data_IF_060259237665
#
_entry.id   IF_060259237665
#
_cell.length_a   1.000
_cell.length_b   1.000
_cell.length_c   1.000
_cell.angle_alpha   90.00
_cell.angle_beta   90.00
_cell.angle_gamma   90.00
#
_symmetry.space_group_name_H-M   'P 1'
#
loop_
_entity.id
_entity.type
_entity.pdbx_description
1 polymer ?
#
# COMPACT_ATOMS: atom_id res chain seq x y z
N UNK A 1 9.33 19.08 -15.38
CA UNK A 1 10.54 19.41 -15.25
C UNK A 1 11.26 18.19 -14.67
N UNK A 2 12.36 17.30 -15.89
CA UNK A 2 12.70 16.46 -15.43
C UNK A 2 14.55 16.67 -15.48
N UNK A 3 15.04 16.31 -13.90
CA UNK A 3 15.90 16.53 -13.60
C UNK A 3 17.05 14.87 -13.56
N UNK A 4 18.41 14.78 -13.63
CA UNK A 4 19.27 14.12 -13.82
C UNK A 4 20.43 14.23 -13.30
N UNK A 5 20.82 13.39 -12.31
CA UNK A 5 21.68 13.63 -11.46
C UNK A 5 22.92 12.87 -12.12
N UNK A 6 24.42 13.85 -12.91
CA UNK A 6 25.58 12.75 -13.06
C UNK A 6 26.46 13.66 -12.14
N UNK A 7 27.50 12.67 -12.44
CA UNK A 7 28.56 12.28 -11.51
C UNK A 7 29.84 11.58 -12.78
N UNK A 8 30.89 13.29 -12.65
CA UNK A 8 31.46 13.57 -13.59
C UNK A 8 32.99 13.22 -13.15
N UNK A 9 33.81 12.16 -13.92
CA UNK A 9 34.64 11.69 -13.45
C UNK A 9 36.49 12.33 -14.78
N UNK A 10 37.14 12.43 -13.94
CA UNK A 10 38.81 12.42 -15.22
C UNK A 10 38.48 10.64 -15.45
N UNK A 11 39.35 10.90 -16.16
CA UNK A 11 39.55 9.87 -17.10
C UNK A 11 40.89 8.91 -16.44
N UNK A 12 41.82 9.81 -15.67
CA UNK A 12 42.51 9.38 -15.11
C UNK A 12 42.30 9.04 -13.80
N UNK A 13 41.40 9.36 -13.21
CA UNK A 13 40.56 9.16 -11.37
C UNK A 13 39.87 7.71 -11.67
N UNK A 14 39.90 7.08 -10.85
CA UNK A 14 39.28 5.30 -10.56
C UNK A 14 38.34 5.97 -9.05
N UNK A 15 36.77 5.95 -9.48
CA UNK A 15 35.67 5.62 -8.60
C UNK A 15 35.74 4.54 -7.68
N UNK A 16 35.93 4.02 -6.32
CA UNK A 16 35.79 2.37 -5.80
C UNK A 16 34.23 2.40 -5.39
N UNK A 17 34.01 4.14 -4.92
CA UNK A 17 32.72 3.70 -4.12
C UNK A 17 32.10 5.10 -3.72
N UNK A 18 30.92 5.43 -3.97
CA UNK A 18 29.90 6.70 -3.42
C UNK A 18 29.07 6.65 -2.67
N UNK A 19 28.86 7.13 -1.99
CA UNK A 19 27.50 7.51 -0.73
C UNK A 19 26.78 8.36 -0.82
N UNK A 20 25.56 8.84 -1.40
CA UNK A 20 24.77 9.69 -0.64
C UNK A 20 24.79 10.16 0.42
N UNK A 21 25.44 11.75 0.90
CA UNK A 21 25.09 12.04 2.08
C UNK A 21 23.65 12.64 2.57
N UNK A 22 23.04 13.24 1.38
CA UNK A 22 21.18 13.66 2.01
C UNK A 22 20.64 13.52 0.93
N UNK A 23 19.54 12.75 0.66
CA UNK A 23 18.16 13.39 -0.66
C UNK A 23 17.72 14.16 -0.75
N UNK A 24 18.03 14.86 -1.66
CA UNK A 24 17.51 16.57 -2.44
C UNK A 24 16.04 16.47 -2.12
N UNK A 25 15.33 17.01 -1.49
CA UNK A 25 13.96 17.96 -1.28
C UNK A 25 13.41 18.73 -2.33
N UNK A 26 12.53 18.44 -2.84
CA UNK A 26 11.98 19.19 -3.78
C UNK A 26 10.50 19.91 -3.32
N UNK A 27 10.72 20.58 -2.35
CA UNK A 27 9.89 21.48 -1.66
C UNK A 27 9.16 22.07 -3.16
N UNK A 28 7.25 22.69 -2.63
CA UNK A 28 6.43 22.66 -3.73
C UNK A 28 6.32 22.08 -5.06
N UNK A 29 7.13 21.18 -5.25
CA UNK A 29 6.85 20.00 -6.70
C UNK A 29 6.44 18.78 -6.48
N UNK A 30 5.71 18.62 -6.97
CA UNK A 30 5.06 17.12 -6.76
C UNK A 30 6.79 15.61 -7.32
N UNK A 31 7.11 15.11 -7.23
CA UNK A 31 7.97 14.38 -7.73
C UNK A 31 7.33 12.82 -7.55
N UNK A 32 8.67 12.05 -8.49
CA UNK A 32 8.40 10.92 -9.07
C UNK A 32 10.11 10.55 -9.38
N UNK A 33 10.94 9.47 -8.87
CA UNK A 33 11.95 9.14 -9.11
C UNK A 33 11.84 8.21 -9.97
N UNK A 34 12.60 8.06 -11.24
CA UNK A 34 12.73 7.23 -11.94
C UNK A 34 13.96 6.42 -12.11
N UNK A 35 12.80 4.63 -11.45
CA UNK A 35 14.10 4.04 -11.01
C UNK A 35 15.47 3.88 -11.79
N UNK A 36 16.75 3.12 -11.28
CA UNK A 36 18.04 2.81 -12.09
C UNK A 36 18.04 1.60 -11.80
N UNK A 37 17.86 0.70 -13.41
CA UNK A 37 18.48 -0.76 -12.39
C UNK A 37 19.93 -1.27 -12.64
N UNK A 38 20.93 -0.40 -12.76
CA UNK A 38 22.26 -0.10 -12.83
C UNK A 38 22.80 1.12 -13.25
N UNK A 39 24.00 1.69 -12.70
CA UNK A 39 25.26 2.44 -12.98
C UNK A 39 25.66 1.83 -14.38
N UNK A 40 25.60 2.81 -15.42
CA UNK A 40 26.42 2.55 -16.51
C UNK A 40 27.31 3.80 -16.58
N UNK A 41 28.85 3.57 -16.99
CA UNK A 41 29.87 4.40 -17.25
C UNK A 41 29.58 4.80 -18.30
N UNK A 42 29.55 6.27 -18.66
CA UNK A 42 29.43 6.48 -19.78
C UNK A 42 30.49 7.50 -20.59
N UNK A 43 30.99 7.75 -21.51
CA UNK A 43 31.33 8.94 -21.62
C UNK A 43 30.96 9.92 -22.47
N UNK A 44 31.26 11.44 -22.00
CA UNK A 44 30.86 12.63 -22.54
C UNK A 44 31.45 13.85 -21.92
N UNK A 45 31.87 15.12 -22.37
CA UNK A 45 31.87 16.04 -22.35
C UNK A 45 31.50 16.93 -21.46
N UNK A 46 32.45 17.79 -20.21
CA UNK A 46 31.95 18.47 -19.52
C UNK A 46 32.59 19.65 -19.31
N UNK A 47 32.12 21.07 -19.77
CA UNK A 47 32.69 22.11 -19.98
C UNK A 47 34.14 22.03 -20.82
N UNK A 48 33.47 21.38 -22.52
CA UNK A 48 34.68 21.07 -23.75
C UNK A 48 35.56 20.18 -23.56
N UNK A 49 35.70 19.63 -21.74
CA UNK A 49 36.62 18.23 -21.46
C UNK A 49 35.85 16.94 -21.91
N UNK A 50 36.65 16.26 -21.82
CA UNK A 50 36.42 14.67 -22.07
C UNK A 50 36.20 14.18 -20.45
N UNK A 51 35.44 13.18 -20.56
CA UNK A 51 34.87 13.11 -18.41
C UNK A 51 34.14 11.72 -19.23
N UNK A 52 34.41 10.55 -18.19
CA UNK A 52 33.37 9.49 -17.78
C UNK A 52 32.06 10.01 -16.89
N UNK A 53 31.11 9.40 -17.20
CA UNK A 53 29.65 9.93 -16.16
C UNK A 53 29.20 8.93 -16.23
N UNK A 54 28.36 9.07 -14.62
CA UNK A 54 27.51 7.63 -14.28
C UNK A 54 26.25 9.01 -13.82
N UNK A 55 24.62 8.16 -14.24
CA UNK A 55 23.64 8.85 -14.16
C UNK A 55 23.27 8.20 -12.36
N UNK A 56 23.14 9.34 -11.60
CA UNK A 56 23.03 8.64 -10.40
C UNK A 56 21.82 8.37 -9.61
N UNK A 57 20.66 9.95 -10.63
CA UNK A 57 19.36 9.90 -10.26
C UNK A 57 18.63 10.47 -11.23
N UNK A 58 17.34 10.02 -11.69
CA UNK A 58 16.46 10.28 -12.41
C UNK A 58 15.33 10.93 -11.73
N UNK A 59 14.84 12.06 -11.99
CA UNK A 59 13.23 12.35 -11.35
C UNK A 59 12.56 13.53 -12.06
N UNK A 60 11.34 12.87 -12.05
CA UNK A 60 10.44 14.18 -12.80
C UNK A 60 9.64 14.77 -12.01
N UNK A 61 9.35 16.20 -12.09
CA UNK A 61 9.23 17.17 -10.85
C UNK A 61 7.97 18.29 -11.67
N UNK A 62 6.33 18.13 -10.98
CA UNK A 62 6.11 18.72 -11.68
C UNK A 62 5.78 20.18 -10.42
N UNK A 63 5.73 21.50 -10.47
CA UNK A 63 5.54 22.62 -9.35
C UNK A 63 4.24 22.59 -9.21
N UNK A 64 3.79 22.74 -8.35
CA UNK A 64 2.85 22.71 -7.23
C UNK A 64 2.24 24.31 -7.25
N UNK A 65 3.01 25.99 -7.32
CA UNK A 65 3.12 26.90 -7.32
C UNK A 65 4.39 27.57 -8.20
N UNK A 66 3.59 28.99 -8.65
CA UNK A 66 4.69 29.75 -9.11
C UNK A 66 5.53 30.65 -8.67
N UNK A 67 6.37 30.59 -9.37
CA UNK A 67 7.57 31.53 -8.74
C UNK A 67 8.86 31.38 -8.66
N UNK A 68 9.74 30.95 -7.93
CA UNK A 68 11.60 31.31 -8.05
C UNK A 68 10.92 29.44 -6.46
N UNK A 69 11.18 28.63 -7.28
CA UNK A 69 11.21 27.20 -6.98
C UNK A 69 12.87 26.50 -6.78
N UNK A 70 13.20 25.86 -5.41
CA UNK A 70 14.38 25.40 -5.42
C UNK A 70 14.93 23.96 -5.50
N UNK A 71 15.34 24.08 -6.60
CA UNK A 71 15.54 22.27 -6.29
C UNK A 71 17.56 21.77 -5.31
N UNK A 72 17.22 21.28 -4.06
CA UNK A 72 18.12 20.68 -3.42
C UNK A 72 19.42 20.33 -4.55
N UNK A 73 20.32 20.48 -3.97
CA UNK A 73 21.46 19.21 -3.83
C UNK A 73 21.87 18.31 -3.66
N UNK A 74 22.38 17.52 -5.01
CA UNK A 74 22.79 16.09 -4.23
C UNK A 74 24.17 16.08 -3.74
N UNK A 75 24.28 15.88 -2.77
CA UNK A 75 25.57 15.69 -2.29
C UNK A 75 26.17 14.21 -1.58
N UNK A 76 27.73 13.93 -2.42
CA UNK A 76 28.06 12.59 -2.26
C UNK A 76 29.79 12.89 -1.69
N UNK A 77 29.71 11.72 -0.81
CA UNK A 77 30.97 11.38 -0.83
C UNK A 77 31.46 10.35 -1.23
N UNK A 78 32.30 10.78 -2.22
CA UNK A 78 33.13 9.57 -2.88
C UNK A 78 34.19 9.36 -2.63
N UNK A 79 34.73 8.21 -2.65
CA UNK A 79 35.90 7.54 -2.37
C UNK A 79 36.56 7.41 -4.04
N UNK A 80 37.92 7.91 -3.78
CA UNK A 80 38.40 7.77 -5.10
C UNK A 80 40.08 7.02 -4.84
N UNK A 81 40.69 7.05 -6.24
CA UNK A 81 41.85 6.37 -6.57
C UNK A 81 42.85 7.06 -6.92
N UNK A 82 43.56 7.93 -7.07
CA UNK A 82 44.23 8.48 -7.64
C UNK A 82 45.49 8.87 -7.68
N UNK A 83 46.25 8.20 -9.00
CA UNK A 83 47.42 8.56 -9.12
C UNK A 83 48.54 9.56 -8.28
N UNK A 84 49.48 8.88 -7.36
CA UNK A 84 50.58 9.79 -7.00
C UNK A 84 51.97 9.51 -7.86
N UNK A 85 52.72 11.03 -7.50
CA UNK A 85 53.78 10.85 -8.20
C UNK A 85 55.14 9.16 -8.23
N UNK A 86 54.66 8.89 -7.60
CA UNK A 86 55.66 7.62 -7.01
C UNK A 86 55.27 6.80 -8.36
N UNK A 87 55.87 5.82 -8.83
CA UNK A 87 55.86 4.74 -9.53
C UNK A 87 56.34 3.32 -8.96
N UNK A 88 55.99 2.19 -9.45
CA UNK A 88 56.11 1.09 -9.01
C UNK A 88 57.41 0.52 -9.67
N UNK A 89 58.10 -0.61 -9.55
CA UNK A 89 59.20 -1.58 -9.99
C UNK A 89 59.20 -1.31 -11.80
N UNK A 90 57.85 -1.34 -12.05
CA UNK A 90 57.58 -1.57 -13.13
C UNK A 90 57.36 -0.37 -14.19
N UNK A 91 57.50 0.68 -13.26
CA UNK A 91 57.24 2.20 -14.04
C UNK A 91 55.57 2.39 -14.14
N UNK A 92 54.86 1.78 -13.41
CA UNK A 92 52.82 2.11 -13.28
C UNK A 92 52.79 2.75 -12.11
N UNK A 93 51.66 4.15 -11.87
CA UNK A 93 51.59 5.04 -11.33
C UNK A 93 50.86 4.25 -9.80
N UNK A 94 51.77 4.65 -8.62
CA UNK A 94 50.82 4.00 -7.40
C UNK A 94 49.68 4.65 -6.85
N UNK A 95 48.43 4.44 -7.08
CA UNK A 95 47.15 4.19 -6.64
C UNK A 95 47.43 4.90 -5.09
N UNK A 96 46.68 6.24 -4.45
CA UNK A 96 46.53 6.32 -3.02
C UNK A 96 44.47 6.45 -3.30
N UNK A 97 44.27 6.03 -1.78
CA UNK A 97 42.69 6.67 -1.50
C UNK A 97 42.90 7.36 -1.12
N UNK A 98 41.33 8.24 -1.20
CA UNK A 98 40.94 9.44 -1.14
C UNK A 98 39.61 9.68 -0.76
N UNK A 99 39.23 10.58 -0.21
CA UNK A 99 37.49 10.62 -0.26
C UNK A 99 37.36 12.37 -0.52
N UNK A 100 36.60 12.44 -1.50
CA UNK A 100 35.85 13.86 -1.28
C UNK A 100 34.53 13.95 -1.22
N UNK A 101 33.88 15.22 -0.56
CA UNK A 101 32.27 15.54 -0.75
C UNK A 101 32.66 16.43 -1.87
N UNK A 102 31.64 16.04 -3.35
CA UNK A 102 31.01 16.87 -4.32
C UNK A 102 29.84 16.75 -4.36
N UNK A 103 29.08 18.25 -4.88
CA UNK A 103 27.87 18.55 -4.53
C UNK A 103 27.43 18.82 -6.16
N UNK A 104 26.09 18.85 -6.40
CA UNK A 104 25.33 18.91 -7.66
C UNK A 104 25.40 20.57 -7.87
N UNK A 105 25.41 21.45 -6.90
CA UNK A 105 24.82 22.85 -6.86
C UNK A 105 23.14 23.34 -6.56
N UNK A 106 23.35 23.94 -6.05
CA UNK A 106 21.42 24.54 -5.99
C UNK A 106 21.09 24.67 -7.20
N UNK A 107 19.79 24.70 -7.43
CA UNK A 107 19.22 25.12 -8.73
C UNK A 107 17.50 25.65 -8.76
N UNK A 108 17.85 26.71 -9.13
CA UNK A 108 15.85 27.47 -9.18
C UNK A 108 15.51 27.57 -10.55
N UNK A 109 14.36 27.18 -10.58
CA UNK A 109 13.40 26.67 -11.83
C UNK A 109 12.33 28.27 -11.25
N UNK A 110 12.61 29.23 -12.69
CA UNK A 110 11.42 30.22 -12.47
C UNK A 110 10.25 29.32 -13.36
N UNK A 111 9.15 29.75 -12.61
CA UNK A 111 7.66 28.74 -12.63
C UNK A 111 6.70 30.12 -13.12
N UNK A 112 6.33 29.88 -14.11
CA UNK A 112 5.35 30.93 -14.46
C UNK A 112 3.98 30.56 -14.13
N UNK A 113 3.78 32.23 -13.71
CA UNK A 113 1.99 31.58 -12.92
C UNK A 113 1.14 30.98 -14.70
N UNK A 114 -0.18 30.16 -14.07
CA UNK A 114 -1.13 30.08 -15.45
C UNK A 114 -1.69 31.98 -15.63
N UNK A 115 -1.96 31.70 -16.84
CA UNK A 115 -3.08 33.14 -17.07
C UNK A 115 -3.93 33.33 -16.29
N UNK A 116 -4.39 34.12 -15.69
CA UNK A 116 -6.33 34.72 -15.32
C UNK A 116 -7.20 34.87 -16.16
N UNK A 117 -6.26 35.21 -17.21
CA UNK A 117 -7.29 35.79 -18.68
C UNK A 117 -7.77 34.29 -19.55
N UNK A 118 -9.27 34.25 -19.46
CA UNK A 118 -9.74 33.27 -20.09
C UNK A 118 -9.53 31.57 -19.37
N UNK A 119 -9.62 31.93 -17.71
CA UNK A 119 -9.69 30.54 -17.11
C UNK A 119 -10.90 30.49 -16.65
N UNK A 120 -11.08 29.44 -17.02
CA UNK A 120 -12.63 28.35 -17.18
C UNK A 120 -12.72 28.08 -15.37
N UNK A 121 -14.13 28.48 -14.74
CA UNK A 121 -14.62 28.41 -13.79
C UNK A 121 -14.89 26.66 -13.33
N UNK A 122 -15.03 26.28 -13.68
CA UNK A 122 -14.62 24.39 -13.99
C UNK A 122 -13.03 23.73 -13.87
N UNK A 123 -12.32 25.10 -13.89
CA UNK A 123 -10.70 24.10 -13.89
C UNK A 123 -10.03 23.60 -12.59
N UNK A 124 -10.04 22.71 -12.76
CA UNK A 124 -9.17 22.01 -11.85
C UNK A 124 -7.75 22.01 -11.19
N UNK A 125 -7.05 22.46 -12.35
CA UNK A 125 -5.63 22.35 -12.04
C UNK A 125 -5.19 21.91 -13.12
N UNK A 126 -5.80 21.27 -14.03
CA UNK A 126 -5.15 20.02 -14.92
C UNK A 126 -4.31 20.72 -16.45
N UNK A 127 -3.01 20.68 -16.32
CA UNK A 127 -2.36 20.86 -17.10
C UNK A 127 -1.31 20.35 -18.32
N UNK A 128 -1.31 20.29 -18.97
CA UNK A 128 -1.10 19.54 -20.22
C UNK A 128 -1.74 19.32 -21.77
N UNK A 129 -1.73 18.23 -22.32
CA UNK A 129 -2.55 17.85 -23.75
C UNK A 129 -3.54 16.87 -23.05
N UNK A 130 -4.47 16.82 -23.13
CA UNK A 130 -5.55 15.77 -23.04
C UNK A 130 -6.58 15.93 -24.15
N UNK A 131 -7.28 14.49 -24.00
CA UNK A 131 -8.86 14.15 -24.62
C UNK A 131 -9.50 13.37 -23.12
N UNK A 132 -10.47 13.61 -23.55
CA UNK A 132 -11.94 13.89 -22.35
C UNK A 132 -12.94 12.66 -23.24
N UNK A 133 -13.42 11.55 -22.30
CA UNK A 133 -14.44 11.25 -22.90
C UNK A 133 -15.18 10.52 -21.46
N UNK A 134 -16.63 10.18 -22.28
CA UNK A 134 -17.75 9.65 -21.28
C UNK A 134 -18.20 8.89 -22.31
N UNK A 135 -18.31 7.37 -21.85
CA UNK A 135 -18.49 6.22 -22.43
C UNK A 135 -19.67 5.19 -21.17
N UNK A 136 -20.14 4.52 -22.04
CA UNK A 136 -21.28 3.03 -20.88
C UNK A 136 -21.19 1.92 -21.54
N UNK A 137 -21.25 1.36 -20.91
CA UNK A 137 -21.31 -0.15 -21.31
C UNK A 137 -22.43 -0.76 -21.82
N UNK A 138 -23.25 -0.09 -21.67
CA UNK A 138 -24.52 -0.58 -22.12
C UNK A 138 -25.27 1.16 -22.20
N UNK A 139 -26.23 0.98 -23.68
CA UNK A 139 -26.95 1.97 -23.83
C UNK A 139 -28.66 1.21 -23.71
N UNK A 140 -28.91 -0.09 -23.62
CA UNK A 140 -29.80 0.12 -23.16
C UNK A 140 -29.98 -1.25 -22.20
N UNK A 141 -30.83 -1.17 -21.45
CA UNK A 141 -31.15 -2.54 -20.27
C UNK A 141 -32.68 -2.39 -19.72
N UNK A 142 -32.41 -3.66 -18.34
CA UNK A 142 -34.00 -3.59 -17.87
C UNK A 142 -33.57 -3.04 -16.61
N UNK A 143 -34.80 -2.92 -16.08
CA UNK A 143 -34.61 -2.19 -14.22
C UNK A 143 -33.62 -3.07 -13.66
N UNK A 144 -33.20 -2.71 -12.07
CA UNK A 144 -32.38 -3.32 -11.52
C UNK A 144 -31.00 -4.25 -12.56
N UNK A 145 -30.88 -4.26 -13.30
CA UNK A 145 -29.51 -4.31 -13.86
C UNK A 145 -28.57 -3.52 -14.09
N UNK A 146 -27.18 -3.62 -13.78
CA UNK A 146 -26.12 -2.31 -13.90
C UNK A 146 -25.36 -1.93 -15.10
N UNK A 147 -25.31 -1.24 -15.62
CA UNK A 147 -24.34 -0.55 -16.46
C UNK A 147 -23.30 0.36 -15.57
N UNK A 148 -22.07 0.25 -16.40
CA UNK A 148 -20.61 1.17 -15.85
C UNK A 148 -21.26 2.47 -17.01
N UNK A 149 -20.57 3.68 -16.53
CA UNK A 149 -20.65 4.83 -16.97
C UNK A 149 -19.50 4.85 -16.59
N UNK A 150 -17.99 5.66 -17.28
CA UNK A 150 -16.67 5.89 -17.38
C UNK A 150 -16.63 7.19 -17.59
N UNK A 151 -16.16 7.70 -16.88
CA UNK A 151 -15.43 8.87 -17.17
C UNK A 151 -14.00 9.26 -17.55
N UNK A 152 -13.31 9.22 -18.39
CA UNK A 152 -11.64 9.10 -18.64
C UNK A 152 -11.43 10.23 -19.24
N UNK A 153 -10.08 10.78 -18.47
CA UNK A 153 -9.46 11.95 -19.32
C UNK A 153 -8.14 10.87 -19.30
N UNK A 154 -7.31 11.35 -20.66
CA UNK A 154 -6.18 10.58 -21.05
C UNK A 154 -5.10 11.30 -22.14
N UNK A 155 -4.09 11.36 -21.93
CA UNK A 155 -3.19 12.15 -22.06
C UNK A 155 -1.58 12.34 -21.77
N UNK A 156 -1.48 13.67 -22.36
CA UNK A 156 0.33 14.03 -21.50
C UNK A 156 0.40 15.35 -20.72
N UNK A 157 0.45 15.13 -19.31
CA UNK A 157 0.30 16.47 -18.34
C UNK A 157 0.67 15.85 -16.92
N UNK A 158 0.13 16.63 -15.96
CA UNK A 158 -0.26 16.48 -14.56
C UNK A 158 -1.19 15.41 -14.51
N UNK A 159 -1.32 14.48 -14.96
CA UNK A 159 -2.62 13.14 -14.80
C UNK A 159 -2.92 12.69 -13.15
N UNK A 160 -1.96 13.24 -12.43
CA UNK A 160 -2.09 12.61 -10.96
C UNK A 160 -2.14 13.79 -10.13
N UNK A 161 -2.19 14.90 -10.45
CA UNK A 161 -2.16 16.50 -9.94
C UNK A 161 -3.92 17.54 -10.26
N UNK A 162 -5.05 16.47 -10.48
CA UNK A 162 -6.43 17.24 -10.73
C UNK A 162 -7.51 16.18 -10.31
N UNK A 163 -8.40 16.69 -10.18
CA UNK A 163 -9.61 15.80 -9.66
C UNK A 163 -10.47 15.65 -11.50
N UNK A 164 -11.04 14.74 -11.54
CA UNK A 164 -11.75 14.19 -12.78
C UNK A 164 -13.46 15.22 -12.57
N UNK A 165 -13.67 15.71 -13.41
CA UNK A 165 -15.05 16.40 -13.68
C UNK A 165 -15.71 15.10 -13.00
N UNK A 166 -17.04 15.17 -12.14
CA UNK A 166 -18.09 14.69 -11.67
C UNK A 166 -19.33 14.16 -12.05
N UNK A 167 -19.44 13.09 -12.87
CA UNK A 167 -20.43 12.81 -13.48
C UNK A 167 -22.35 12.84 -12.89
N UNK A 168 -22.94 13.85 -13.27
CA UNK A 168 -24.02 14.20 -13.04
C UNK A 168 -25.36 13.50 -13.53
N UNK A 169 -26.13 12.57 -12.71
CA UNK A 169 -27.30 11.83 -13.03
C UNK A 169 -28.37 12.07 -12.47
N UNK A 170 -29.43 11.89 -13.16
CA UNK A 170 -30.76 11.90 -12.41
C UNK A 170 -30.79 11.03 -10.84
N UNK A 171 -32.13 11.67 -10.25
CA UNK A 171 -31.79 10.93 -9.09
C UNK A 171 -32.52 9.46 -8.53
N UNK A 172 -33.57 9.53 -9.83
CA UNK A 172 -33.94 8.30 -9.97
C UNK A 172 -33.35 6.97 -10.44
N UNK A 173 -31.92 7.06 -10.53
CA UNK A 173 -30.96 5.98 -10.91
C UNK A 173 -30.22 5.94 -9.54
N UNK A 174 -30.04 4.43 -8.98
CA UNK A 174 -29.59 4.22 -7.90
C UNK A 174 -27.67 3.92 -8.69
N UNK A 175 -27.19 5.31 -7.88
CA UNK A 175 -25.52 5.28 -8.46
C UNK A 175 -24.53 4.99 -7.06
N UNK A 176 -23.53 4.08 -7.32
CA UNK A 176 -22.57 3.45 -6.52
C UNK A 176 -21.83 4.49 -6.38
N UNK A 177 -20.94 4.81 -5.40
CA UNK A 177 -19.39 5.89 -5.17
C UNK A 177 -18.70 5.27 -6.32
N UNK A 178 -17.91 5.47 -7.12
CA UNK A 178 -17.22 5.50 -8.46
C UNK A 178 -15.74 5.20 -7.93
N UNK A 179 -15.52 4.07 -8.80
CA UNK A 179 -14.06 3.38 -8.74
C UNK A 179 -12.86 4.22 -9.74
N UNK A 180 -12.07 4.66 -9.03
CA UNK A 180 -11.22 5.51 -9.45
C UNK A 180 -10.32 4.57 -10.12
N UNK A 181 -9.45 4.46 -11.34
CA UNK A 181 -8.47 3.79 -12.20
C UNK A 181 -7.36 4.57 -12.93
N UNK A 182 -6.18 4.32 -12.41
CA UNK A 182 -5.29 4.68 -13.23
C UNK A 182 -4.04 4.11 -14.03
N UNK A 183 -3.68 4.35 -15.05
CA UNK A 183 -3.06 3.79 -16.14
C UNK A 183 -2.03 4.77 -16.41
N UNK A 184 -1.08 5.25 -15.59
CA UNK A 184 -0.34 6.73 -15.65
C UNK A 184 1.02 6.12 -15.78
N UNK A 185 1.86 6.19 -16.46
CA UNK A 185 3.59 5.83 -17.22
C UNK A 185 3.89 7.17 -16.46
N UNK A 186 5.17 7.17 -15.47
CA UNK A 186 6.14 8.91 -16.07
C UNK A 186 7.63 8.01 -16.14
N UNK A 187 7.81 9.05 -16.80
CA UNK A 187 9.13 9.07 -17.18
C UNK A 187 10.05 10.59 -17.87
N UNK A 188 11.22 10.62 -18.24
CA UNK A 188 11.79 11.53 -18.33
C UNK A 188 11.44 12.40 -19.25
N UNK A 189 10.27 12.11 -19.93
CA UNK A 189 9.29 13.36 -20.86
C UNK A 189 8.23 13.23 -20.54
N UNK A 190 7.64 13.20 -19.01
CA UNK A 190 6.69 13.71 -17.88
C UNK A 190 5.63 12.12 -18.14
N UNK A 191 4.88 12.37 -16.76
CA UNK A 191 3.37 11.66 -17.11
C UNK A 191 2.87 12.02 -18.46
N UNK A 192 2.35 10.44 -19.18
CA UNK A 192 1.08 10.11 -20.12
C UNK A 192 0.37 8.55 -19.55
N UNK A 193 -0.42 8.66 -20.33
CA UNK A 193 -1.27 7.82 -19.88
C UNK A 193 -2.95 8.33 -19.87
N UNK A 194 -3.66 7.29 -18.75
CA UNK A 194 -5.12 7.94 -18.67
C UNK A 194 -5.54 7.64 -17.23
N UNK A 195 -6.47 8.47 -16.38
CA UNK A 195 -7.01 8.54 -15.35
C UNK A 195 -8.70 8.50 -15.68
N UNK A 196 -9.87 7.51 -15.02
CA UNK A 196 -10.85 7.18 -15.14
C UNK A 196 -11.18 7.27 -13.42
N UNK A 197 -12.66 7.31 -13.64
CA UNK A 197 -13.89 7.16 -12.75
C UNK A 197 -14.91 6.12 -13.38
N UNK A 198 -15.22 4.94 -12.68
CA UNK A 198 -16.28 4.36 -13.09
C UNK A 198 -17.02 3.88 -12.29
N UNK A 199 -18.80 4.68 -12.68
CA UNK A 199 -19.78 5.10 -11.99
C UNK A 199 -20.48 3.76 -12.05
N UNK A 200 -20.93 2.87 -11.51
CA UNK A 200 -21.96 1.67 -11.33
C UNK A 200 -23.44 2.08 -10.96
N UNK A 201 -24.34 2.15 -12.13
CA UNK A 201 -25.86 2.51 -11.95
C UNK A 201 -26.89 1.69 -12.11
N UNK A 202 -27.61 1.64 -11.21
CA UNK A 202 -28.71 0.74 -11.41
C UNK A 202 -30.33 1.20 -11.61
N UNK A 203 -30.91 0.97 -12.82
CA UNK A 203 -32.46 2.32 -12.76
C UNK A 203 -33.23 0.93 -11.83
N UNK A 204 -34.13 1.96 -11.06
CA UNK A 204 -35.10 1.15 -10.91
C UNK A 204 -36.59 1.06 -11.35
N UNK A 205 -36.82 1.38 -12.17
CA UNK A 205 -38.12 2.04 -12.96
C UNK A 205 -37.53 2.02 -14.76
N UNK A 206 -38.81 1.64 -15.51
CA UNK A 206 -38.63 1.80 -16.72
C UNK A 206 -38.69 3.62 -17.53
N UNK A 207 -37.69 3.89 -18.63
CA UNK A 207 -37.61 5.01 -18.81
C UNK A 207 -36.38 4.81 -19.25
N UNK A 208 -36.70 6.34 -19.98
CA UNK A 208 -35.03 6.98 -20.58
C UNK A 208 -34.22 7.79 -19.78
N UNK A 209 -33.44 7.92 -19.58
CA UNK A 209 -32.53 8.11 -18.33
C UNK A 209 -30.77 9.35 -19.00
N UNK A 210 -31.57 10.95 -19.49
CA UNK A 210 -30.06 11.27 -20.00
C UNK A 210 -29.24 11.14 -19.04
N UNK A 211 -27.64 11.07 -19.39
CA UNK A 211 -26.91 11.57 -18.71
C UNK A 211 -26.37 12.67 -19.58
N UNK A 212 -26.08 14.06 -18.77
CA UNK A 212 -26.09 15.35 -19.64
C UNK A 212 -24.89 15.52 -19.71
N UNK A 213 -24.67 15.96 -21.09
CA UNK A 213 -23.32 16.43 -21.52
C UNK A 213 -22.14 17.12 -20.05
N UNK A 214 -20.88 16.89 -19.63
CA UNK A 214 -20.03 17.21 -18.96
C UNK A 214 -19.12 18.00 -19.23
N UNK A 215 -18.25 19.00 -18.89
CA UNK A 215 -17.04 18.98 -19.44
C UNK A 215 -15.85 19.33 -18.52
N UNK A 216 -14.76 19.09 -19.53
CA UNK A 216 -13.44 18.89 -18.36
C UNK A 216 -12.80 20.12 -19.30
N UNK A 217 -11.99 21.16 -18.50
CA UNK A 217 -11.26 22.32 -18.77
C UNK A 217 -9.80 21.58 -18.01
N UNK A 218 -8.43 22.34 -18.95
CA UNK A 218 -7.32 21.89 -19.19
C UNK A 218 -6.78 23.51 -19.48
N UNK A 219 -5.81 23.35 -19.11
CA UNK A 219 -4.43 24.80 -19.81
C UNK A 219 -3.81 23.84 -20.70
N UNK A 220 -3.68 24.22 -21.50
CA UNK A 220 -2.29 23.73 -22.81
C UNK A 220 -1.71 24.48 -22.55
N UNK A 221 -0.01 23.57 -22.41
CA UNK A 221 1.54 24.60 -22.18
C UNK A 221 2.28 25.09 -23.58
N UNK A 222 1.53 24.24 -24.66
CA UNK A 222 1.72 24.20 -26.06
C UNK A 222 1.04 25.29 -26.31
N UNK A 223 -0.11 25.83 -26.47
CA UNK A 223 -0.67 26.66 -26.79
C UNK A 223 -0.60 28.26 -26.20
N UNK A 224 -0.34 27.71 -24.99
CA UNK A 224 -0.63 28.90 -24.13
C UNK A 224 -1.63 29.16 -23.44
N UNK A 225 -3.04 28.52 -23.34
CA UNK A 225 -4.43 28.67 -23.58
C UNK A 225 -5.23 27.58 -22.76
N UNK A 226 -6.46 28.16 -22.29
CA UNK A 226 -7.32 27.16 -21.79
C UNK A 226 -7.93 26.67 -22.59
N UNK A 227 -8.20 24.98 -22.67
CA UNK A 227 -9.31 24.48 -23.37
C UNK A 227 -9.89 23.63 -22.61
N UNK A 228 -11.56 23.55 -23.29
CA UNK A 228 -12.87 23.09 -22.54
C UNK A 228 -12.93 22.20 -23.36
N UNK A 229 -13.18 21.22 -23.09
CA UNK A 229 -13.81 19.96 -23.78
C UNK A 229 -15.34 19.03 -23.22
N UNK A 230 -15.87 18.95 -23.98
CA UNK A 230 -17.24 18.27 -23.23
C UNK A 230 -17.30 17.20 -23.75
N UNK A 231 -18.52 15.96 -23.16
CA UNK A 231 -18.69 14.72 -23.71
C UNK A 231 -20.13 14.95 -24.12
N UNK A 232 -20.52 14.17 -24.84
CA UNK A 232 -21.87 13.63 -25.91
C UNK A 232 -22.70 13.64 -24.22
N UNK A 233 -23.93 14.05 -24.55
CA UNK A 233 -25.18 13.41 -24.19
C UNK A 233 -25.61 12.14 -23.99
N UNK A 234 -25.46 11.16 -23.23
CA UNK A 234 -25.86 9.72 -23.13
C UNK A 234 -27.20 9.69 -22.84
N UNK A 235 -27.93 8.77 -23.71
CA UNK A 235 -29.20 8.40 -23.10
C UNK A 235 -29.23 6.59 -22.76
N UNK A 236 -29.70 6.68 -21.61
CA UNK A 236 -30.13 5.38 -21.31
C UNK A 236 -31.49 4.86 -21.18
N UNK A 237 -31.83 3.78 -22.13
CA UNK A 237 -33.14 2.97 -22.28
C UNK A 237 -33.16 2.07 -21.69
N UNK A 238 -34.23 2.35 -20.27
CA UNK A 238 -34.72 1.26 -19.59
C UNK A 238 -35.87 0.71 -19.90
N UNK A 239 -35.77 -0.32 -20.56
CA UNK A 239 -36.60 -1.12 -21.45
C UNK A 239 -37.98 -1.76 -20.75
N UNK A 240 -37.61 -2.39 -19.82
CA UNK A 240 -38.20 -3.34 -19.15
C UNK A 240 -38.28 -3.27 -17.41
N UNK A 241 -39.47 -2.85 -16.38
CA UNK A 241 -39.44 -2.68 -15.61
C UNK A 241 -40.74 -2.46 -14.77
N UNK A 242 -40.85 -1.93 -13.76
CA UNK A 242 -41.94 -0.97 -13.26
C UNK A 242 -42.09 0.18 -13.34
N UNK A 243 -43.53 0.99 -13.74
CA UNK A 243 -43.67 2.18 -14.25
C UNK A 243 -43.32 3.27 -12.86
N UNK A 244 -42.91 4.34 -13.05
CA UNK A 244 -43.00 5.24 -12.37
C UNK A 244 -44.36 5.87 -11.87
N UNK A 245 -45.00 5.53 -11.22
CA UNK A 245 -46.22 6.31 -10.83
C UNK A 245 -46.05 7.61 -10.47
N UNK A 246 -47.92 8.42 -10.73
CA UNK A 246 -47.50 9.88 -11.10
C UNK A 246 -47.04 10.36 -9.23
N UNK A 247 -47.34 9.38 -8.05
CA UNK A 247 -46.72 10.21 -6.71
C UNK A 247 -45.41 10.18 -6.23
N UNK A 248 -44.21 9.91 -7.19
CA UNK A 248 -42.91 10.16 -7.11
C UNK A 248 -42.74 11.40 -6.93
N UNK A 249 -43.29 11.88 -7.41
CA UNK A 249 -42.74 13.65 -8.02
C UNK A 249 -43.03 14.45 -6.61
N UNK A 250 -43.27 14.08 -5.59
CA UNK A 250 -43.47 15.44 -5.04
C UNK A 250 -42.95 14.90 -3.10
N UNK A 251 -41.75 15.59 -3.06
CA UNK A 251 -41.07 15.93 -1.58
C UNK A 251 -40.00 14.33 -1.39
N UNK A 252 -38.76 14.51 -0.50
CA UNK A 252 -38.33 13.91 -0.22
C UNK A 252 -38.96 13.50 1.22
N UNK A 253 -39.51 12.71 1.06
CA UNK A 253 -40.24 11.96 2.52
C UNK A 253 -39.79 10.43 2.43
N UNK A 254 -38.82 10.53 3.75
CA UNK A 254 -38.45 9.25 3.61
C UNK A 254 -39.20 8.31 3.91
N UNK A 255 -40.22 7.21 3.40
CA UNK A 255 -40.94 6.30 3.43
C UNK A 255 -40.55 4.91 2.60
N UNK A 256 -39.98 4.02 3.30
CA UNK A 256 -39.48 3.14 2.83
C UNK A 256 -40.64 2.34 2.15
N UNK A 257 -40.59 2.17 0.98
CA UNK A 257 -41.52 0.87 0.66
C UNK A 257 -41.74 -0.50 1.13
N UNK A 258 -42.75 -0.88 1.90
CA UNK A 258 -42.56 -2.02 2.20
C UNK A 258 -42.74 -3.15 1.01
N UNK A 259 -41.60 -3.60 0.47
CA UNK A 259 -41.61 -4.70 -0.75
C UNK A 259 -42.61 -5.80 0.19
N UNK A 260 -43.15 -5.99 -0.72
CA UNK A 260 -44.67 -7.50 -0.24
C UNK A 260 -43.66 -8.44 -0.95
N UNK A 261 -43.28 -9.60 -0.14
CA UNK A 261 -43.22 -11.48 -0.84
C UNK A 261 -41.97 -11.35 -0.92
N UNK A 262 -41.49 -12.18 -0.79
CA UNK A 262 -40.27 -13.32 -0.87
C UNK A 262 -39.60 -13.98 0.72
N UNK A 263 -40.07 -15.37 0.43
CA UNK A 263 -39.30 -15.60 1.94
C UNK A 263 -38.15 -15.94 2.17
N UNK A 264 -36.94 -15.34 1.30
CA UNK A 264 -35.65 -15.28 1.92
C UNK A 264 -35.14 -14.23 2.70
N UNK A 265 -35.97 -12.76 2.44
CA UNK A 265 -34.91 -11.71 3.12
C UNK A 265 -35.78 -10.94 4.68
N UNK A 266 -35.16 -11.50 5.47
CA UNK A 266 -35.57 -10.82 7.13
C UNK A 266 -35.39 -9.39 6.90
N UNK A 267 -36.39 -8.41 6.85
CA UNK A 267 -36.69 -7.05 7.19
C UNK A 267 -35.54 -6.29 8.59
N UNK A 268 -35.17 -5.48 7.70
CA UNK A 268 -34.47 -4.99 8.94
C UNK A 268 -35.48 -3.67 9.93
N UNK A 269 -35.67 -4.35 11.45
CA UNK A 269 -36.12 -3.87 12.36
C UNK A 269 -36.47 -2.13 12.15
N UNK A 270 -37.00 -1.05 11.81
CA UNK A 270 -37.11 0.40 11.63
C UNK A 270 -37.08 0.78 12.77
N UNK A 271 -37.33 0.24 14.08
CA UNK A 271 -37.25 0.42 15.25
C UNK A 271 -36.34 -0.52 15.96
N UNK A 272 -35.38 -0.01 16.02
CA UNK A 272 -33.78 -1.03 16.82
C UNK A 272 -34.54 -1.02 17.89
N UNK A 273 -34.88 -1.87 18.75
CA UNK A 273 -34.57 -2.21 20.52
C UNK A 273 -33.16 -2.61 20.62
N UNK A 274 -32.69 -1.64 20.60
CA UNK A 274 -31.08 -1.82 21.01
C UNK A 274 -30.56 -2.33 22.37
N UNK A 275 -30.99 -3.66 22.23
CA UNK A 275 -30.55 -3.88 23.65
C UNK A 275 -28.91 -3.95 23.85
N UNK A 276 -28.78 -3.35 24.99
CA UNK A 276 -27.24 -3.00 25.29
C UNK A 276 -26.88 -4.36 25.00
N UNK A 277 -25.84 -4.75 24.23
CA UNK A 277 -24.69 -6.09 23.94
C UNK A 277 -23.92 -6.01 25.54
N UNK A 278 -24.33 -7.00 26.15
CA UNK A 278 -23.10 -7.54 27.62
C UNK A 278 -21.88 -7.47 26.90
N UNK A 279 -21.24 -6.34 26.60
CA UNK A 279 -19.79 -6.52 26.57
C UNK A 279 -19.40 -6.59 28.06
N UNK A 280 -18.85 -8.14 27.59
CA UNK A 280 -17.63 -8.57 28.60
C UNK A 280 -16.31 -8.51 27.59
N UNK A 281 -15.69 -7.25 27.98
CA UNK A 281 -14.34 -7.16 26.90
C UNK A 281 -13.68 -8.25 27.78
N UNK A 282 -13.13 -9.15 27.11
CA UNK A 282 -12.11 -10.18 27.31
C UNK A 282 -10.88 -9.35 28.25
N UNK A 283 -10.65 -8.02 27.42
CA UNK A 283 -9.49 -7.61 27.70
C UNK A 283 -10.43 -6.90 29.88
N UNK A 284 -9.62 -7.36 30.67
CA UNK A 284 -9.63 -6.68 32.01
C UNK A 284 -10.94 -7.71 32.22
N UNK A 285 -11.06 -8.53 32.04
CA UNK A 285 -11.94 -9.12 33.02
C UNK A 285 -10.79 -9.68 33.74
N UNK A 286 -11.48 -11.08 34.98
CA UNK A 286 -10.92 -11.88 35.60
C UNK A 286 -10.60 -12.66 35.02
N UNK A 287 -11.44 -13.51 33.65
CA UNK A 287 -10.80 -14.57 33.01
C UNK A 287 -9.44 -14.08 31.79
N UNK A 288 -8.83 -12.38 31.59
CA UNK A 288 -7.96 -12.11 31.27
C UNK A 288 -6.59 -12.47 31.83
N UNK A 289 -6.85 -11.70 33.38
CA UNK A 289 -6.35 -11.91 34.54
C UNK A 289 -5.64 -13.50 34.92
N UNK A 290 -6.13 -14.31 34.61
CA UNK A 290 -6.10 -15.81 35.14
C UNK A 290 -5.66 -16.30 33.62
N UNK A 291 -5.65 -16.29 32.43
CA UNK A 291 -4.72 -16.37 31.28
C UNK A 291 -3.57 -15.73 31.34
N UNK A 292 -3.34 -14.65 32.05
CA UNK A 292 -1.94 -13.79 31.87
C UNK A 292 -1.37 -14.79 32.85
N UNK A 293 -1.42 -14.64 34.12
CA UNK A 293 -1.15 -15.01 35.41
C UNK A 293 -0.93 -16.36 35.27
N UNK A 294 -1.64 -17.28 35.07
CA UNK A 294 -1.46 -19.28 34.52
C UNK A 294 -0.11 -19.17 34.23
N UNK A 295 0.44 -18.70 33.62
CA UNK A 295 1.57 -19.05 33.03
C UNK A 295 3.19 -18.72 33.75
N UNK A 296 2.48 -17.62 34.67
CA UNK A 296 3.68 -17.96 35.44
C UNK A 296 3.99 -18.33 36.91
N UNK A 297 2.36 -19.08 37.10
CA UNK A 297 2.41 -20.18 38.77
C UNK A 297 2.42 -21.44 38.30
N UNK A 298 2.57 -21.74 36.72
CA UNK A 298 2.78 -23.07 36.34
C UNK A 298 4.06 -23.01 35.73
N UNK A 299 4.97 -22.19 35.34
CA UNK A 299 6.52 -22.26 35.78
C UNK A 299 7.23 -22.79 37.02
N UNK A 300 6.98 -22.45 38.23
CA UNK A 300 7.73 -22.54 39.32
C UNK A 300 7.07 -24.05 39.76
N UNK A 301 5.50 -23.72 39.27
CA UNK A 301 5.10 -25.66 39.91
C UNK A 301 6.12 -26.75 39.07
N UNK A 302 5.86 -26.17 37.62
CA UNK A 302 6.50 -27.16 36.84
C UNK A 302 7.87 -27.51 36.74
N UNK A 303 8.70 -26.32 37.39
CA UNK A 303 9.93 -26.50 38.01
C UNK A 303 10.34 -27.88 39.67
N UNK A 304 9.05 -27.22 40.35
CA UNK A 304 9.48 -28.01 41.28
C UNK A 304 8.77 -29.46 41.25
N UNK A 305 7.82 -29.44 40.28
CA UNK A 305 7.77 -30.82 40.04
C UNK A 305 8.65 -31.88 39.51
N UNK A 306 9.26 -30.91 38.48
CA UNK A 306 10.34 -31.86 38.12
C UNK A 306 11.69 -32.18 38.67
N UNK A 307 11.76 -31.06 39.60
CA UNK A 307 13.05 -31.17 41.11
C UNK A 307 12.81 -32.53 41.30
N UNK A 308 11.72 -32.52 41.88
CA UNK A 308 10.49 -33.96 42.72
C UNK A 308 10.98 -35.02 41.60
N UNK A 309 10.59 -34.86 40.64
CA UNK A 309 11.21 -36.60 39.39
C UNK A 309 13.17 -36.34 39.64
N UNK A 310 13.35 -35.98 39.37
CA UNK A 310 14.62 -35.89 39.37
C UNK A 310 15.53 -36.34 40.63
N UNK A 311 14.95 -35.97 42.11
CA UNK A 311 15.15 -36.35 43.24
C UNK A 311 14.97 -37.92 43.12
N UNK A 312 13.36 -38.38 42.28
CA UNK A 312 13.28 -39.69 42.80
C UNK A 312 14.29 -40.71 42.06
N UNK A 313 14.98 -39.99 40.46
CA UNK A 313 15.58 -40.98 39.94
C UNK A 313 16.53 -40.54 40.04
N UNK A 314 17.28 -40.15 40.83
CA UNK A 314 18.67 -40.18 41.80
C UNK A 314 19.17 -40.85 42.56
N UNK A 315 17.56 -41.07 43.55
CA UNK A 315 17.49 -42.32 44.39
C UNK A 315 17.73 -43.61 44.22
N UNK A 316 18.60 -43.98 43.56
CA UNK A 316 18.56 -45.06 42.74
C UNK A 316 18.87 -46.49 43.96
N UNK A 317 19.39 -45.95 45.27
CA UNK A 317 19.45 -46.64 46.18
C UNK A 317 18.04 -46.69 47.04
N UNK A 318 17.38 -46.25 47.19
CA UNK A 318 16.42 -45.88 47.88
C UNK A 318 15.64 -46.82 47.27
N UNK A 319 15.64 -46.39 45.88
CA UNK A 319 14.57 -47.46 44.90
C UNK A 319 14.71 -48.96 44.67
N UNK A 320 15.79 -49.39 44.88
CA UNK A 320 16.66 -50.51 45.06
C UNK A 320 16.10 -51.21 46.39
N UNK A 321 16.39 -50.54 47.79
CA UNK A 321 15.82 -50.72 48.76
C UNK A 321 14.08 -51.14 49.42
N UNK A 322 13.24 -50.26 48.33
CA UNK A 322 12.10 -50.16 48.48
C UNK A 322 11.64 -51.39 47.47
N UNK A 323 12.27 -51.99 46.57
CA UNK A 323 11.96 -53.15 45.71
C UNK A 323 12.34 -53.96 46.53
N UNK A 324 13.54 -54.34 47.49
CA UNK A 324 14.14 -55.20 47.94
C UNK A 324 12.96 -55.74 49.26
N UNK A 325 12.61 -54.26 49.96
CA UNK A 325 11.68 -54.97 50.96
C UNK A 325 10.42 -55.37 50.72
N UNK A 326 9.75 -55.27 49.03
CA UNK A 326 8.72 -55.96 48.53
C UNK A 326 8.75 -56.74 48.29
N UNK A 327 10.03 -56.97 47.79
CA UNK A 327 10.37 -58.90 47.18
C UNK A 327 10.45 -59.66 48.48
N UNK A 328 10.93 -59.05 49.83
CA UNK A 328 11.30 -59.52 51.15
C UNK A 328 9.57 -59.92 52.05
N UNK A 329 9.30 -58.70 51.76
CA UNK A 329 7.91 -58.85 52.73
C UNK A 329 6.83 -60.09 52.08
N UNK A 330 7.16 -59.61 50.28
CA UNK A 330 5.88 -60.81 49.56
C UNK A 330 6.37 -62.38 50.54
N UNK A 331 7.98 -62.55 49.93
CA UNK A 331 8.54 -63.63 50.57
C UNK A 331 8.28 -64.14 51.54
N UNK A 332 8.50 -63.63 52.49
CA UNK A 332 8.30 -63.86 53.93
C UNK A 332 7.14 -63.96 54.85
N UNK A 333 5.73 -63.01 53.77
CA UNK A 333 4.79 -63.36 53.97
C UNK A 333 4.31 -64.51 53.50
N UNK A 334 4.64 -65.12 51.95
CA UNK A 334 4.43 -66.41 51.84
C UNK A 334 4.78 -67.59 53.01
N UNK A 335 6.06 -67.64 53.50
CA UNK A 335 6.69 -68.40 54.29
C UNK A 335 5.81 -68.38 55.49
N UNK A 336 5.50 -67.16 56.26
CA UNK A 336 4.72 -66.88 57.46
C UNK A 336 3.06 -67.57 56.99
N UNK A 337 3.14 -67.62 56.33
CA UNK A 337 1.56 -68.58 55.97
C UNK A 337 1.86 -70.40 56.16
N UNK A 338 3.22 -70.72 55.56
CA UNK A 338 3.28 -71.77 55.51
C UNK A 338 3.94 -72.44 56.82
N UNK A 339 4.28 -72.06 58.27
CA UNK A 339 4.94 -72.23 58.89
C UNK A 339 3.97 -73.96 59.73
N UNK A 340 2.85 -73.66 59.37
CA UNK A 340 2.53 -75.39 59.90
C UNK A 340 2.57 -76.69 59.20
N UNK A 341 3.38 -76.51 57.78
CA UNK A 341 3.94 -77.07 57.07
C UNK A 341 5.12 -77.46 56.34
N UNK A 342 5.90 -78.46 56.74
CA UNK A 342 7.27 -78.55 56.59
C UNK A 342 7.98 -78.45 55.06
N UNK A 343 7.22 -79.10 54.56
CA UNK A 343 7.85 -79.08 52.82
C UNK A 343 7.23 -77.81 52.30
N UNK A 344 5.94 -77.22 52.45
CA UNK A 344 5.34 -76.14 51.71
C UNK A 344 6.21 -74.83 52.41
N UNK A 345 6.61 -74.93 53.29
CA UNK A 345 7.89 -73.93 54.05
C UNK A 345 8.82 -73.63 53.29
N UNK A 346 9.47 -74.85 53.37
CA UNK A 346 10.70 -74.88 52.83
C UNK A 346 10.71 -74.37 50.98
N UNK A 347 9.66 -74.86 50.08
CA UNK A 347 9.43 -74.57 48.94
C UNK A 347 8.90 -72.96 48.54
N UNK A 348 8.67 -72.48 50.01
CA UNK A 348 8.39 -70.76 49.83
C UNK A 348 9.16 -70.26 50.27
N UNK A 349 10.37 -70.31 50.66
CA UNK A 349 11.92 -70.15 51.09
C UNK A 349 12.92 -70.03 49.60
N UNK A 350 12.68 -71.16 49.18
CA UNK A 350 13.61 -71.50 47.65
C UNK A 350 12.52 -70.50 46.58
#
# INVERSE_FOLDING_TARGET
>A
VSVVYKLYVSPSIVVSNFRPMDNPTYNNFWSHDIPLTRYNIEEGLYEGKPYRYVILKRVVLYPQKSGALEIEPLALDVSLEVPTDKRDFFGSPIYTKTSKVVSAGKRTIQVKPLPQAGRPADFSGAVGDFRFSVTTTKDALNASESLQAKVTVEGKGNLKLFQLPKLTLPSSLEVYEPEFKENVRTNLAGMQGSVSEEYTIVPGFQGKYPIPSISFSFFNPKTGSYRRVSSDEITINVLEGPRPTAESATTPKEEKSTVVGGDQFYFIKLTPQLVPRQWNPFFGSTAHFVWFFAPMLLIPLFILFRRRQDARERDVEGARVKKANRLARKYLSRAKKALGDKEEFYVALE
#
